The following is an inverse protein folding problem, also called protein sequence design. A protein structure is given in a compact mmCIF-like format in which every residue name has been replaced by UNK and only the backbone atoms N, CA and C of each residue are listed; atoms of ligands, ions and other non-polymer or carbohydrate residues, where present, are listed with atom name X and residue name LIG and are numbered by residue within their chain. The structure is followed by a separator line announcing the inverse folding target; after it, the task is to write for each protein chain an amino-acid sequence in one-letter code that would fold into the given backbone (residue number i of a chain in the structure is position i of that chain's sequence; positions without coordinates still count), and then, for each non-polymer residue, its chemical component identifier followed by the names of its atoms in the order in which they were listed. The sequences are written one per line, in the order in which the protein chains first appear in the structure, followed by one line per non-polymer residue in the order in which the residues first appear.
data_IF_031676495553
#
_entry.id   IF_031676495553
#
_cell.length_a   1.000
_cell.length_b   1.000
_cell.length_c   1.000
_cell.angle_alpha   90.00
_cell.angle_beta   90.00
_cell.angle_gamma   90.00
#
_symmetry.space_group_name_H-M   'P 1'
#
loop_
_entity.id
_entity.type
_entity.pdbx_description
1 polymer ?
#
# COMPACT_ATOMS: atom_id res chain seq x y z
N UNK A 1 -40.94 -25.11 6.39
CA UNK A 1 -39.58 -25.04 7.09
C UNK A 1 -38.77 -24.57 8.18
N UNK A 2 -39.58 -23.05 7.98
CA UNK A 2 -38.46 -22.16 8.74
C UNK A 2 -38.82 -21.81 10.03
N UNK A 3 -40.04 -22.26 10.69
CA UNK A 3 -40.68 -21.42 11.66
C UNK A 3 -40.26 -22.31 13.14
N UNK A 4 -39.22 -23.43 13.37
CA UNK A 4 -38.80 -23.63 14.43
C UNK A 4 -37.41 -23.43 14.70
N UNK A 5 -36.84 -22.62 13.59
CA UNK A 5 -35.49 -21.60 13.68
C UNK A 5 -35.46 -20.49 14.83
N UNK A 6 -36.24 -20.21 13.77
CA UNK A 6 -36.61 -18.80 14.39
C UNK A 6 -36.04 -18.08 15.50
N UNK A 7 -36.67 -18.99 16.55
CA UNK A 7 -36.42 -18.49 18.75
C UNK A 7 -35.36 -18.41 18.26
N UNK A 8 -34.62 -19.58 17.90
CA UNK A 8 -32.97 -19.68 18.08
C UNK A 8 -31.94 -18.75 17.48
N UNK A 9 -32.31 -18.16 15.71
CA UNK A 9 -31.75 -17.45 15.31
C UNK A 9 -32.09 -16.16 16.11
N UNK A 10 -33.16 -15.66 16.54
CA UNK A 10 -34.00 -14.28 17.90
C UNK A 10 -32.63 -14.68 19.19
N UNK A 11 -32.29 -15.42 19.61
CA UNK A 11 -31.86 -15.61 20.84
C UNK A 11 -29.98 -15.62 20.58
N UNK A 12 -29.74 -16.08 19.50
CA UNK A 12 -28.24 -16.42 19.38
C UNK A 12 -27.62 -15.92 18.52
N UNK A 13 -28.66 -15.04 17.20
CA UNK A 13 -27.93 -14.40 16.02
C UNK A 13 -28.35 -13.12 16.33
N UNK A 14 -28.92 -11.98 16.92
CA UNK A 14 -29.25 -10.83 17.64
C UNK A 14 -28.05 -10.13 17.12
N UNK A 15 -28.43 -8.26 16.40
CA UNK A 15 -27.11 -7.60 16.54
C UNK A 15 -26.69 -7.02 18.19
N UNK A 16 -25.80 -6.37 17.83
CA UNK A 16 -25.43 -5.43 19.24
C UNK A 16 -26.75 -4.71 19.05
N UNK A 17 -26.64 -3.51 20.43
CA UNK A 17 -27.44 -2.50 20.67
C UNK A 17 -28.59 -2.36 20.79
N UNK A 18 -29.23 -3.80 20.25
CA UNK A 18 -30.78 -4.09 20.35
C UNK A 18 -31.25 -4.30 18.54
N UNK A 19 -30.02 -4.59 17.82
CA UNK A 19 -30.21 -4.81 16.66
C UNK A 19 -31.22 -6.40 16.77
N UNK A 20 -32.39 -6.40 15.78
CA UNK A 20 -32.94 -7.89 15.14
C UNK A 20 -31.79 -8.51 14.29
N UNK A 21 -32.14 -9.76 14.89
CA UNK A 21 -31.63 -10.63 13.43
C UNK A 21 -31.52 -10.17 12.39
N UNK A 22 -32.86 -10.41 11.94
CA UNK A 22 -33.21 -9.80 10.43
C UNK A 22 -31.97 -9.00 10.44
N UNK A 23 -31.82 -7.56 11.03
CA UNK A 23 -30.84 -6.34 10.62
C UNK A 23 -29.47 -7.12 10.61
N UNK A 24 -29.34 -7.68 11.74
CA UNK A 24 -27.78 -8.19 11.51
C UNK A 24 -27.91 -9.00 10.19
N UNK A 25 -28.55 -10.07 9.91
CA UNK A 25 -28.06 -11.20 9.13
C UNK A 25 -28.08 -10.66 7.62
N UNK A 26 -29.29 -9.43 7.58
CA UNK A 26 -28.92 -9.10 6.00
C UNK A 26 -27.78 -8.15 5.68
N UNK A 27 -27.64 -7.29 6.86
CA UNK A 27 -26.31 -6.87 6.67
C UNK A 27 -25.18 -7.72 6.62
N UNK A 28 -25.18 -8.62 7.49
CA UNK A 28 -23.65 -9.47 7.60
C UNK A 28 -23.64 -10.29 5.60
N UNK A 29 -25.14 -10.82 5.04
CA UNK A 29 -24.98 -11.39 4.19
C UNK A 29 -24.86 -10.60 2.94
N UNK A 30 -25.31 -9.34 2.62
CA UNK A 30 -24.76 -8.04 1.88
C UNK A 30 -23.40 -7.81 1.82
N UNK A 31 -22.36 -7.95 2.93
CA UNK A 31 -21.15 -7.85 3.23
C UNK A 31 -20.68 -9.20 2.62
N UNK A 32 -20.74 -10.24 2.93
CA UNK A 32 -20.75 -11.83 2.24
C UNK A 32 -21.05 -11.52 0.66
N UNK A 33 -22.12 -11.46 0.26
CA UNK A 33 -22.20 -11.32 -1.11
C UNK A 33 -21.03 -10.29 -2.11
N UNK A 34 -20.72 -9.05 -1.19
CA UNK A 34 -20.18 -8.10 -1.64
C UNK A 34 -18.26 -8.39 -1.45
N UNK A 35 -18.06 -9.65 -1.31
CA UNK A 35 -16.43 -9.62 -0.78
C UNK A 35 -15.86 -11.48 -0.83
N UNK A 36 -17.18 -12.46 -0.73
CA UNK A 36 -17.11 -13.91 -0.06
C UNK A 36 -17.73 -14.47 -1.08
N UNK A 37 -18.68 -14.28 -1.65
CA UNK A 37 -19.18 -15.05 -2.79
C UNK A 37 -18.07 -15.12 -3.89
N UNK A 38 -19.18 -15.85 -4.77
CA UNK A 38 -18.39 -16.23 -5.94
C UNK A 38 -18.33 -14.74 -6.91
N UNK A 39 -19.54 -13.39 -6.49
CA UNK A 39 -19.81 -12.92 -7.35
C UNK A 39 -18.57 -11.37 -6.71
N UNK A 40 -18.96 -11.74 -5.51
CA UNK A 40 -17.62 -10.58 -4.67
C UNK A 40 -16.09 -11.41 -5.25
N UNK A 41 -16.11 -12.33 -4.93
CA UNK A 41 -14.96 -12.98 -5.34
C UNK A 41 -14.06 -12.54 -7.03
N UNK A 42 -15.29 -13.03 -7.88
CA UNK A 42 -15.00 -12.25 -9.39
C UNK A 42 -15.00 -10.65 -9.12
N UNK A 43 -15.25 -9.82 -8.71
CA UNK A 43 -15.12 -8.24 -8.35
C UNK A 43 -13.67 -8.30 -8.08
N UNK A 44 -13.19 -9.19 -6.91
CA UNK A 44 -11.72 -9.01 -6.62
C UNK A 44 -10.98 -9.11 -7.02
N UNK A 45 -11.21 -10.36 -8.19
CA UNK A 45 -10.36 -10.45 -9.26
C UNK A 45 -10.11 -9.87 -10.67
N UNK A 46 -11.32 -9.24 -10.63
CA UNK A 46 -11.47 -8.04 -11.93
C UNK A 46 -11.06 -7.00 -11.54
N UNK A 47 -11.00 -5.79 -9.90
CA UNK A 47 -10.58 -5.31 -9.42
C UNK A 47 -8.83 -5.12 -10.00
N UNK A 48 -8.75 -6.49 -9.01
CA UNK A 48 -6.86 -6.56 -8.88
C UNK A 48 -6.26 -6.77 -10.30
N UNK A 49 -6.98 -7.06 -11.50
CA UNK A 49 -6.40 -7.59 -13.07
C UNK A 49 -6.62 -6.42 -14.12
N UNK A 50 -7.72 -5.40 -13.82
CA UNK A 50 -9.01 -5.21 -14.98
C UNK A 50 -7.99 -4.18 -16.11
N UNK A 51 -6.71 -3.72 -15.36
CA UNK A 51 -5.96 -2.76 -16.32
C UNK A 51 -4.71 -3.70 -16.38
N UNK A 52 -4.56 -5.19 -16.56
CA UNK A 52 -3.50 -6.00 -16.60
C UNK A 52 -3.12 -6.56 -15.89
N UNK A 53 -2.04 -7.13 -15.59
CA UNK A 53 -1.06 -7.45 -14.67
C UNK A 53 -0.37 -6.59 -14.24
N UNK A 54 -0.24 -6.48 -12.58
CA UNK A 54 0.29 -5.36 -11.35
C UNK A 54 1.69 -4.95 -12.09
N UNK A 55 2.48 -6.23 -12.81
CA UNK A 55 3.76 -5.57 -13.04
C UNK A 55 4.17 -4.57 -13.91
N UNK A 56 2.80 -5.06 -15.05
CA UNK A 56 2.66 -4.12 -16.19
C UNK A 56 2.78 -2.70 -16.06
N UNK A 57 1.16 -2.84 -14.87
CA UNK A 57 0.96 -1.40 -14.58
C UNK A 57 1.96 -0.49 -13.54
N UNK A 58 3.25 -1.23 -12.98
CA UNK A 58 4.06 -0.69 -12.25
C UNK A 58 5.28 -0.32 -13.34
N UNK A 59 5.86 -1.05 -14.85
CA UNK A 59 5.98 -0.73 -15.41
C UNK A 59 5.69 0.39 -16.35
N UNK A 60 4.19 0.82 -17.01
CA UNK A 60 4.29 1.50 -17.40
C UNK A 60 4.28 2.87 -16.70
N UNK A 61 4.00 2.74 -15.39
CA UNK A 61 4.28 3.95 -14.15
C UNK A 61 5.62 4.45 -14.17
N UNK A 62 6.59 3.52 -14.40
CA UNK A 62 7.49 3.81 -14.30
C UNK A 62 8.46 4.78 -15.87
N UNK A 63 7.47 3.87 -17.14
CA UNK A 63 8.33 4.31 -18.39
C UNK A 63 7.02 5.70 -18.62
N UNK A 64 6.40 6.32 -17.95
CA UNK A 64 5.76 7.49 -17.92
C UNK A 64 6.14 8.08 -16.98
N UNK A 65 7.12 7.93 -15.50
CA UNK A 65 7.74 8.94 -14.99
C UNK A 65 9.21 9.63 -15.26
N UNK A 66 8.89 10.61 -14.99
CA UNK A 66 9.98 12.06 -14.96
C UNK A 66 10.91 11.58 -14.65
N UNK A 67 11.41 10.66 -14.67
CA UNK A 67 13.16 9.79 -13.74
C UNK A 67 14.41 10.08 -14.45
N UNK A 68 14.03 10.93 -15.61
CA UNK A 68 15.15 11.38 -16.62
C UNK A 68 16.46 12.42 -16.11
N UNK A 69 15.60 12.93 -15.22
CA UNK A 69 16.32 14.26 -14.31
C UNK A 69 17.36 13.38 -13.09
N UNK A 70 17.02 12.62 -12.77
CA UNK A 70 17.23 11.61 -11.13
C UNK A 70 18.54 11.22 -11.38
N UNK A 71 19.48 10.85 -12.66
CA UNK A 71 20.87 10.68 -12.36
C UNK A 71 21.38 12.08 -12.31
N UNK A 72 21.35 12.95 -12.70
CA UNK A 72 21.83 14.40 -12.88
C UNK A 72 21.93 14.83 -11.86
N UNK A 73 20.74 15.00 -10.96
CA UNK A 73 21.18 14.98 -9.49
C UNK A 73 21.89 14.70 -8.97
N UNK A 74 21.68 12.83 -8.72
CA UNK A 74 22.83 12.27 -8.10
C UNK A 74 24.23 12.49 -8.58
N UNK A 75 24.75 12.71 -9.58
CA UNK A 75 25.99 13.07 -10.24
C UNK A 75 26.07 14.21 -9.93
N UNK A 76 25.09 15.34 -9.88
CA UNK A 76 25.75 16.55 -9.42
C UNK A 76 26.02 16.52 -7.68
N UNK A 77 25.71 15.94 -6.76
CA UNK A 77 25.96 15.52 -5.32
C UNK A 77 26.91 14.57 -5.32
N UNK A 78 27.10 13.45 -5.82
CA UNK A 78 28.08 12.59 -6.10
C UNK A 78 29.84 13.61 -6.24
N UNK A 79 29.77 14.57 -7.82
CA UNK A 79 30.24 15.46 -8.24
C UNK A 79 31.23 16.16 -7.00
N UNK A 80 29.73 16.79 -5.89
CA UNK A 80 30.86 17.51 -4.92
C UNK A 80 31.95 17.47 -3.62
N UNK A 81 32.14 15.80 -3.76
CA UNK A 81 33.11 15.56 -2.89
C UNK A 81 34.06 14.72 -3.67
N UNK A 82 35.03 13.95 -3.04
CA UNK A 82 35.72 12.93 -3.13
C UNK A 82 36.14 12.40 -2.12
N UNK A 83 37.46 10.73 -2.53
CA UNK A 83 38.24 10.49 -0.65
C UNK A 83 39.24 11.13 -0.53
N UNK A 84 38.98 12.60 -0.77
CA UNK A 84 40.13 13.57 -0.42
C UNK A 84 39.25 14.21 0.90
N UNK A 85 38.12 14.72 -0.04
CA UNK A 85 37.24 15.76 0.96
C UNK A 85 36.00 16.12 -0.15
N UNK A 86 35.41 17.35 0.16
CA UNK A 86 34.57 18.21 -0.63
C UNK A 86 35.47 19.17 -1.61
N UNK A 87 34.99 19.01 -2.84
CA UNK A 87 35.37 19.38 -4.52
C UNK A 87 34.95 20.90 -4.36
N UNK A 88 34.00 21.72 -3.93
CA UNK A 88 33.33 22.85 -3.71
C UNK A 88 33.74 23.63 -3.08
N UNK A 89 33.57 24.95 -3.16
CA UNK A 89 34.41 26.17 -2.36
C UNK A 89 33.09 26.60 -1.43
N UNK A 90 31.77 26.03 -1.07
CA UNK A 90 31.24 26.67 -0.28
C UNK A 90 31.00 25.83 0.81
N UNK A 91 31.79 24.55 1.07
CA UNK A 91 31.51 23.37 1.85
C UNK A 91 33.23 23.82 2.75
N UNK A 92 33.20 23.30 4.04
CA UNK A 92 34.55 22.96 4.83
C UNK A 92 34.58 21.48 4.94
N UNK A 93 35.89 21.48 4.74
CA UNK A 93 36.74 20.09 4.81
C UNK A 93 37.02 19.66 6.67
N UNK A 94 36.70 18.81 6.74
CA UNK A 94 36.72 18.18 7.85
C UNK A 94 38.44 18.41 8.96
N UNK A 95 39.12 18.79 8.41
CA UNK A 95 40.44 18.59 8.65
C UNK A 95 40.96 19.11 10.25
N UNK A 96 40.46 20.18 10.16
CA UNK A 96 40.53 20.52 11.69
C UNK A 96 39.84 20.37 13.15
N UNK A 97 38.88 19.16 12.17
CA UNK A 97 38.00 18.82 13.72
C UNK A 97 38.22 17.05 13.93
N UNK A 98 38.93 16.15 12.67
CA UNK A 98 38.96 14.85 12.06
C UNK A 98 40.26 14.45 13.39
N UNK A 99 40.06 13.60 14.35
CA UNK A 99 40.65 13.05 14.79
C UNK A 99 41.23 11.73 14.30
N UNK A 100 40.88 11.06 13.06
CA UNK A 100 41.30 9.93 12.42
C UNK A 100 42.18 10.36 11.58
N UNK A 101 43.65 9.97 11.62
CA UNK A 101 44.70 10.51 11.02
C UNK A 101 44.39 9.75 9.35
N UNK A 102 44.20 9.80 8.43
CA UNK A 102 44.43 9.12 7.22
C UNK A 102 45.71 9.04 7.11
N UNK A 103 45.90 7.57 6.55
CA UNK A 103 47.14 7.04 6.15
C UNK A 103 47.57 7.86 4.76
#
# INVERSE_FOLDING_TARGET
MACHLKPYLEKYLRGSDGRSVYDRSKTMKLLWDAIGSEFGARHELDELNYFGQPEVSHLYAVQNSRTDHAPALVEACMNEYDLSGWTVDDMFNPGDVSTVRRA
#
